data_IF_457227769355
#
_entry.id   IF_457227769355
#
_cell.length_a   1.000
_cell.length_b   1.000
_cell.length_c   1.000
_cell.angle_alpha   90.00
_cell.angle_beta   90.00
_cell.angle_gamma   90.00
#
_symmetry.space_group_name_H-M   'P 1'
#
loop_
_entity.id
_entity.type
_entity.pdbx_description
1 polymer ?
#
# COMPACT_ATOMS: atom_id res chain seq x y z
N UNK A 1 -33.50 8.68 24.21
CA UNK A 1 -32.58 7.30 24.95
C UNK A 1 -32.70 6.01 24.57
N UNK A 2 -31.90 5.48 24.06
CA UNK A 2 -32.26 3.89 23.49
C UNK A 2 -32.66 3.39 22.41
N UNK A 3 -31.81 3.49 21.06
CA UNK A 3 -31.36 2.65 19.91
C UNK A 3 -30.35 2.58 19.92
N UNK A 4 -29.66 1.63 20.19
CA UNK A 4 -28.10 1.43 19.93
C UNK A 4 -27.62 -0.18 20.03
N UNK A 5 -28.07 -1.06 20.17
CA UNK A 5 -28.44 -2.98 20.23
C UNK A 5 -28.31 -2.93 18.91
N UNK A 6 -29.08 -3.09 17.78
CA UNK A 6 -29.36 -4.44 16.87
C UNK A 6 -28.64 -4.00 15.83
N UNK A 7 -27.14 -4.03 15.00
CA UNK A 7 -26.54 -4.05 13.95
C UNK A 7 -25.21 -5.11 14.06
N UNK A 8 -25.63 -6.38 14.75
CA UNK A 8 -24.54 -7.78 13.84
C UNK A 8 -25.72 -8.70 13.83
N UNK A 9 -26.42 -8.43 12.36
CA UNK A 9 -26.70 -9.68 11.87
C UNK A 9 -26.00 -10.27 10.28
N UNK A 10 -25.26 -11.26 10.65
CA UNK A 10 -25.20 -12.02 9.51
C UNK A 10 -24.12 -12.09 8.18
N UNK A 11 -23.12 -11.72 8.61
CA UNK A 11 -22.22 -12.16 7.21
C UNK A 11 -22.32 -13.74 7.11
N UNK A 12 -22.89 -14.26 5.90
CA UNK A 12 -23.10 -15.66 5.37
C UNK A 12 -21.61 -16.16 4.82
N UNK A 13 -21.78 -17.45 5.88
CA UNK A 13 -20.91 -18.47 5.27
C UNK A 13 -20.81 -18.87 3.76
N UNK A 14 -20.03 -18.49 2.88
CA UNK A 14 -19.92 -19.25 2.34
C UNK A 14 -19.40 -20.57 2.40
N UNK A 15 -20.01 -22.08 2.85
CA UNK A 15 -19.09 -23.50 2.64
C UNK A 15 -17.88 -23.32 1.44
N UNK A 16 -16.95 -23.93 2.53
CA UNK A 16 -15.14 -24.63 1.49
C UNK A 16 -16.00 -25.47 0.36
N UNK A 17 -17.34 -26.28 0.17
CA UNK A 17 -17.99 -27.27 -0.27
C UNK A 17 -18.52 -25.99 -1.70
N UNK A 18 -18.52 -25.04 -1.42
CA UNK A 18 -19.28 -24.23 -2.48
C UNK A 18 -18.23 -23.23 -3.50
N UNK A 19 -17.13 -23.29 -3.31
CA UNK A 19 -16.26 -22.77 -4.01
C UNK A 19 -15.67 -23.73 -5.41
N UNK A 20 -15.83 -23.31 -6.62
CA UNK A 20 -15.71 -23.74 -7.82
C UNK A 20 -14.13 -24.54 -8.06
N UNK A 21 -13.88 -25.45 -8.61
CA UNK A 21 -12.73 -26.44 -8.83
C UNK A 21 -12.08 -26.53 -9.56
N UNK A 22 -10.81 -25.38 -9.67
CA UNK A 22 -9.71 -24.80 -10.60
C UNK A 22 -8.88 -25.70 -11.26
N UNK A 23 -9.21 -27.25 -11.85
CA UNK A 23 -8.29 -27.51 -13.01
C UNK A 23 -8.13 -26.40 -14.17
N UNK A 24 -6.45 -25.81 -14.32
CA UNK A 24 -6.40 -25.58 -15.66
C UNK A 24 -5.66 -26.87 -16.95
N UNK A 25 -6.53 -26.96 -18.15
CA UNK A 25 -5.75 -27.69 -18.92
C UNK A 25 -4.98 -26.19 -19.72
N UNK A 26 -3.62 -26.36 -19.67
CA UNK A 26 -2.49 -25.74 -20.01
C UNK A 26 -2.57 -26.84 -21.66
N UNK A 27 -3.06 -26.20 -22.58
CA UNK A 27 -2.81 -26.83 -23.38
C UNK A 27 -2.51 -26.05 -24.88
N UNK A 28 -2.01 -24.20 -24.89
CA UNK A 28 -1.83 -23.07 -25.59
C UNK A 28 0.07 -23.11 -25.48
N UNK A 29 0.60 -23.68 -26.41
CA UNK A 29 2.42 -23.31 -26.51
C UNK A 29 2.74 -21.88 -26.92
N UNK A 30 1.63 -21.77 -26.96
CA UNK A 30 1.99 -19.44 -27.28
C UNK A 30 1.92 -18.91 -25.60
N UNK A 31 1.35 -19.42 -24.51
CA UNK A 31 0.98 -19.07 -23.31
C UNK A 31 2.51 -19.97 -22.36
N UNK A 32 2.52 -21.16 -22.92
CA UNK A 32 4.11 -21.85 -22.55
C UNK A 32 5.01 -21.02 -22.92
N UNK A 33 5.29 -20.35 -23.77
CA UNK A 33 6.26 -19.79 -24.35
C UNK A 33 6.28 -18.12 -23.97
N UNK A 34 5.67 -17.56 -23.61
CA UNK A 34 5.38 -16.23 -23.27
C UNK A 34 5.71 -16.26 -21.56
N UNK A 35 5.04 -17.55 -21.09
CA UNK A 35 5.12 -17.72 -19.87
C UNK A 35 7.09 -18.09 -19.51
N UNK A 36 7.45 -19.17 -20.22
CA UNK A 36 8.95 -19.07 -20.44
C UNK A 36 10.12 -18.14 -20.07
N UNK A 37 9.44 -17.10 -20.57
CA UNK A 37 10.72 -15.91 -20.86
C UNK A 37 9.71 -14.98 -20.16
N UNK A 38 9.05 -14.54 -19.78
CA UNK A 38 8.02 -13.77 -18.68
C UNK A 38 8.39 -14.21 -17.12
N UNK A 39 8.31 -15.53 -17.07
CA UNK A 39 8.47 -16.19 -15.65
C UNK A 39 9.86 -16.14 -15.18
N UNK A 40 11.02 -16.33 -16.18
CA UNK A 40 12.06 -16.43 -16.16
C UNK A 40 13.07 -15.41 -16.02
N UNK A 41 12.26 -14.16 -16.30
CA UNK A 41 12.82 -13.15 -14.98
C UNK A 41 12.04 -12.81 -13.93
N UNK A 42 11.05 -12.88 -13.67
CA UNK A 42 10.35 -13.28 -11.91
C UNK A 42 9.84 -14.32 -11.51
N UNK A 43 10.18 -14.95 -10.69
CA UNK A 43 10.56 -15.56 -9.24
C UNK A 43 10.15 -17.07 -9.76
N UNK A 44 10.25 -17.81 -10.72
CA UNK A 44 9.58 -19.12 -10.96
C UNK A 44 10.09 -20.17 -9.69
N UNK A 45 11.41 -19.83 -9.27
CA UNK A 45 12.10 -20.57 -7.84
C UNK A 45 11.05 -20.56 -6.83
N UNK A 46 10.27 -19.52 -6.32
CA UNK A 46 9.09 -19.39 -5.72
C UNK A 46 7.99 -19.76 -6.09
N UNK A 47 7.68 -19.34 -7.46
CA UNK A 47 6.10 -20.25 -7.74
C UNK A 47 6.43 -21.41 -7.73
N UNK A 48 7.73 -22.18 -8.31
CA UNK A 48 7.64 -23.72 -8.31
C UNK A 48 7.59 -24.70 -6.75
N UNK A 49 8.39 -23.45 -6.29
CA UNK A 49 8.58 -23.99 -4.55
C UNK A 49 7.46 -23.63 -3.75
N UNK A 50 6.19 -22.85 -4.63
CA UNK A 50 5.00 -22.73 -3.47
C UNK A 50 3.87 -23.76 -4.49
N UNK A 51 3.81 -24.18 -5.54
CA UNK A 51 3.40 -25.34 -6.36
C UNK A 51 3.43 -26.25 -5.40
N UNK A 52 5.07 -26.74 -5.19
CA UNK A 52 5.41 -28.18 -4.18
C UNK A 52 5.16 -28.33 -2.96
N UNK A 53 4.82 -26.85 -2.55
CA UNK A 53 4.12 -26.84 -0.97
C UNK A 53 2.76 -26.67 -1.09
N UNK A 54 2.23 -26.11 -2.27
CA UNK A 54 0.84 -26.14 -2.13
C UNK A 54 0.23 -28.03 -2.53
N UNK A 55 0.96 -28.50 -3.60
CA UNK A 55 0.65 -29.25 -3.74
C UNK A 55 0.87 -30.48 -2.64
N UNK A 56 1.56 -30.39 -1.46
CA UNK A 56 1.94 -31.42 -0.47
C UNK A 56 0.97 -31.11 0.51
N UNK A 57 0.11 -30.19 0.66
CA UNK A 57 -0.61 -29.70 1.89
C UNK A 57 -1.63 -29.55 1.50
N UNK A 58 -2.48 -30.81 1.62
CA UNK A 58 -4.19 -30.67 1.01
C UNK A 58 -5.22 -30.00 2.20
N UNK A 59 -4.53 -29.01 2.62
CA UNK A 59 -5.47 -28.24 3.52
C UNK A 59 -5.07 -26.95 3.74
N UNK A 60 -4.33 -26.38 2.78
CA UNK A 60 -3.97 -25.10 2.71
C UNK A 60 -5.21 -24.00 1.93
N UNK A 61 -5.54 -23.50 3.48
CA UNK A 61 -7.00 -22.24 2.76
C UNK A 61 -6.14 -21.36 3.01
N UNK A 62 -6.12 -20.31 1.79
CA UNK A 62 -5.66 -18.91 1.67
C UNK A 62 -6.62 -18.01 2.19
N UNK A 63 -7.00 -17.27 3.03
CA UNK A 63 -7.89 -15.96 4.04
C UNK A 63 -7.08 -15.10 3.63
N UNK A 64 -7.55 -14.17 3.25
CA UNK A 64 -6.69 -12.71 3.78
C UNK A 64 -7.37 -12.71 5.22
N UNK A 65 -6.05 -12.83 6.39
CA UNK A 65 -6.07 -12.86 7.50
C UNK A 65 -6.85 -11.21 8.21
N UNK A 66 -8.27 -11.33 8.35
CA UNK A 66 -8.67 -10.78 9.19
C UNK A 66 -8.91 -11.70 10.17
N UNK A 67 -8.64 -11.24 11.53
CA UNK A 67 -9.03 -12.02 12.83
C UNK A 67 -9.98 -11.76 12.61
N UNK A 68 -11.04 -13.13 13.25
CA UNK A 68 -11.69 -13.61 13.24
C UNK A 68 -12.75 -12.24 14.32
N UNK A 69 -12.12 -11.89 15.45
CA UNK A 69 -12.30 -10.66 15.95
C UNK A 69 -11.39 -9.84 16.09
N UNK A 70 -11.19 -8.64 15.74
CA UNK A 70 -10.30 -7.62 16.04
C UNK A 70 -11.12 -7.47 17.34
N UNK A 71 -9.71 -7.35 17.94
CA UNK A 71 -9.91 -6.62 19.30
C UNK A 71 -10.57 -5.51 19.77
N UNK A 72 -11.36 -5.51 20.22
CA UNK A 72 -12.69 -3.79 20.75
C UNK A 72 -11.30 -3.15 20.97
N UNK A 73 -10.52 -3.25 21.10
CA UNK A 73 -8.88 -2.26 21.02
C UNK A 73 -8.37 -2.11 19.33
N UNK A 74 -8.54 -2.11 18.71
CA UNK A 74 -7.93 -2.54 17.28
C UNK A 74 -8.18 -1.37 16.26
N UNK A 75 -7.57 -0.77 15.69
CA UNK A 75 -7.82 0.41 14.80
C UNK A 75 -7.30 0.34 13.42
N UNK A 76 -7.56 0.57 12.54
CA UNK A 76 -7.32 0.65 10.75
C UNK A 76 -7.38 1.59 10.04
N UNK A 77 -6.21 1.94 9.49
CA UNK A 77 -5.06 2.87 9.18
C UNK A 77 -4.73 2.37 7.51
N UNK A 78 -5.60 3.28 6.20
CA UNK A 78 -5.35 3.16 5.29
C UNK A 78 -4.27 4.56 5.10
N UNK A 79 -2.81 4.06 5.17
CA UNK A 79 -2.18 5.18 4.85
C UNK A 79 -1.39 5.27 3.40
N UNK A 80 -1.55 4.97 2.71
CA UNK A 80 -1.60 5.14 1.08
C UNK A 80 -2.50 5.25 0.05
N UNK A 81 -3.08 6.40 -0.16
CA UNK A 81 -4.18 6.59 -1.19
C UNK A 81 -4.17 7.95 -2.00
N UNK A 82 -4.67 7.75 -3.44
CA UNK A 82 -4.54 8.79 -4.50
C UNK A 82 -5.42 9.80 -4.62
N UNK A 83 -6.02 10.75 -4.99
CA UNK A 83 -7.39 11.59 -5.58
C UNK A 83 -6.54 12.19 -6.96
N UNK A 84 -7.69 12.77 -7.45
CA UNK A 84 -7.79 13.80 -8.99
C UNK A 84 -6.87 14.47 -9.19
N UNK A 85 -6.03 15.08 -8.03
CA UNK A 85 -5.22 15.75 -7.71
C UNK A 85 -3.41 15.38 -8.29
N UNK A 86 -3.36 13.88 -8.16
CA UNK A 86 -2.53 13.14 -9.00
C UNK A 86 -3.22 12.27 -9.83
N UNK A 87 -3.08 11.22 -9.66
CA UNK A 87 -3.79 10.35 -10.71
C UNK A 87 -4.51 9.31 -10.47
N UNK A 88 -5.02 9.51 -8.93
CA UNK A 88 -6.12 8.91 -9.20
C UNK A 88 -8.09 9.73 -9.47
N UNK A 89 -8.89 9.29 -9.24
CA UNK A 89 -9.92 9.82 -10.10
C UNK A 89 -10.78 9.93 -9.35
N UNK A 90 -11.16 10.17 -7.99
CA UNK A 90 -11.55 10.79 -7.31
C UNK A 90 -11.22 12.07 -6.66
N UNK A 91 -12.21 12.83 -6.37
CA UNK A 91 -11.74 14.15 -5.80
C UNK A 91 -12.53 13.85 -4.30
N UNK A 92 -11.67 14.96 -3.46
CA UNK A 92 -11.82 15.05 -1.97
C UNK A 92 -13.43 14.77 -0.92
N UNK A 93 -14.69 15.09 -1.75
CA UNK A 93 -15.79 14.86 -1.25
C UNK A 93 -16.08 13.30 -1.58
N UNK A 94 -15.62 12.77 -2.94
CA UNK A 94 -15.83 11.06 -3.53
C UNK A 94 -15.06 10.68 -2.21
N UNK A 95 -14.31 10.80 -2.32
CA UNK A 95 -13.27 10.05 -1.30
C UNK A 95 -13.57 10.10 0.10
N UNK A 96 -13.62 11.60 1.00
CA UNK A 96 -15.02 11.19 2.25
C UNK A 96 -16.27 10.47 2.20
N UNK A 97 -16.59 10.49 0.80
CA UNK A 97 -18.18 9.70 0.95
C UNK A 97 -18.08 8.21 0.97
N UNK A 98 -16.76 8.00 0.39
CA UNK A 98 -16.42 6.23 0.46
C UNK A 98 -16.00 5.89 1.71
N UNK A 99 -14.96 6.86 2.66
CA UNK A 99 -14.73 6.51 3.79
C UNK A 99 -16.02 6.59 5.04
N UNK A 100 -17.10 7.59 4.77
CA UNK A 100 -18.03 7.18 5.33
C UNK A 100 -18.76 6.19 5.72
N UNK A 101 -18.85 5.32 4.40
CA UNK A 101 -19.50 4.23 4.47
C UNK A 101 -18.77 3.06 5.04
N UNK A 102 -17.59 3.29 5.10
CA UNK A 102 -15.85 2.49 5.36
C UNK A 102 -16.44 2.38 7.47
N UNK A 103 -17.59 2.70 8.16
CA UNK A 103 -17.58 2.86 9.47
C UNK A 103 -16.20 2.12 10.01
N UNK A 104 -15.61 0.85 9.20
CA UNK A 104 -14.56 0.07 9.94
C UNK A 104 -13.32 1.24 9.98
N UNK A 105 -13.01 2.23 9.05
CA UNK A 105 -11.70 2.29 9.04
C UNK A 105 -11.48 3.92 9.97
N UNK A 106 -10.26 3.48 11.11
CA UNK A 106 -10.01 4.87 11.68
C UNK A 106 -9.67 6.46 11.19
N UNK A 107 -8.45 5.67 10.42
CA UNK A 107 -8.12 6.98 9.63
C UNK A 107 -7.40 6.41 8.06
N UNK A 108 -6.76 7.92 7.62
CA UNK A 108 -6.65 8.25 5.92
C UNK A 108 -5.61 9.06 5.66
N UNK A 109 -4.12 8.51 4.89
CA UNK A 109 -3.57 9.52 4.35
C UNK A 109 -3.74 9.57 3.03
N UNK A 110 -3.80 10.90 2.43
CA UNK A 110 -4.19 10.91 0.83
C UNK A 110 -2.42 11.54 0.51
N UNK A 111 -1.66 10.70 -0.35
CA UNK A 111 -0.80 10.73 -0.35
C UNK A 111 -0.19 10.71 -1.92
N UNK A 112 -0.84 11.65 -2.70
CA UNK A 112 -0.97 12.29 -3.90
C UNK A 112 0.68 11.95 -4.48
N UNK A 113 1.13 11.80 -5.67
CA UNK A 113 2.51 12.28 -6.36
C UNK A 113 2.38 13.58 -6.65
N UNK A 114 3.56 14.41 -6.92
CA UNK A 114 4.13 15.83 -7.27
C UNK A 114 4.03 15.90 -8.62
N UNK A 115 3.33 14.71 -9.43
CA UNK A 115 3.23 14.94 -10.10
C UNK A 115 2.09 14.35 -11.16
N UNK A 116 1.30 14.75 -12.35
CA UNK A 116 0.68 14.55 -13.75
C UNK A 116 0.59 14.11 -14.56
N UNK A 117 -0.16 12.92 -14.99
CA UNK A 117 0.44 12.80 -15.78
C UNK A 117 -0.26 13.89 -17.16
N UNK A 118 0.39 14.21 -18.20
CA UNK A 118 -0.45 14.38 -19.34
C UNK A 118 -1.03 13.46 -19.59
N UNK A 119 -1.98 13.86 -20.63
CA UNK A 119 -3.02 13.05 -21.25
C UNK A 119 -2.32 12.49 -22.92
N UNK A 120 -1.19 12.95 -22.77
CA UNK A 120 -0.11 12.42 -24.17
C UNK A 120 0.90 11.78 -23.28
N UNK A 121 0.53 11.64 -22.22
CA UNK A 121 1.56 10.33 -21.93
C UNK A 121 3.06 10.69 -21.16
N UNK A 122 3.55 12.07 -21.88
CA UNK A 122 4.77 11.92 -22.06
C UNK A 122 5.54 13.49 -21.41
N UNK A 123 4.55 14.16 -20.91
CA UNK A 123 4.93 15.44 -19.86
C UNK A 123 4.37 15.33 -18.31
N UNK A 124 4.93 15.15 -17.43
CA UNK A 124 4.43 15.32 -16.01
C UNK A 124 4.55 16.33 -15.67
N UNK A 125 3.50 17.19 -15.62
CA UNK A 125 3.32 18.61 -14.50
C UNK A 125 3.74 18.42 -13.36
N UNK A 126 4.78 19.58 -12.77
CA UNK A 126 5.36 19.23 -11.42
C UNK A 126 4.29 20.51 -10.94
N UNK A 127 4.17 19.21 -8.94
CA UNK A 127 3.33 20.08 -8.81
C UNK A 127 3.44 20.20 -7.44
N UNK A 128 4.11 21.77 -7.28
CA UNK A 128 5.36 22.34 -5.62
C UNK A 128 4.09 22.14 -4.30
N UNK A 129 2.43 22.48 -4.61
CA UNK A 129 1.57 22.39 -4.21
C UNK A 129 1.31 21.04 -3.15
N UNK A 130 1.33 19.82 -4.13
CA UNK A 130 1.01 18.86 -3.39
C UNK A 130 0.67 18.61 -2.32
N UNK A 131 1.71 19.01 -1.02
CA UNK A 131 1.67 18.74 0.11
C UNK A 131 0.48 19.52 0.54
N UNK A 132 0.29 20.83 -0.01
CA UNK A 132 -0.68 21.91 0.59
C UNK A 132 -1.80 20.93 0.30
N UNK A 133 -2.19 20.25 -0.39
CA UNK A 133 -3.29 19.54 -0.85
C UNK A 133 -3.99 18.35 0.06
N UNK A 134 -2.83 18.04 0.92
CA UNK A 134 -3.14 17.04 2.03
C UNK A 134 -3.75 17.89 3.12
N UNK A 135 -3.32 19.39 3.61
CA UNK A 135 -4.31 20.08 4.25
C UNK A 135 -5.25 20.69 4.07
N UNK A 136 -5.77 20.26 2.78
CA UNK A 136 -6.92 21.03 2.50
C UNK A 136 -7.80 19.70 2.54
N UNK A 137 -7.84 18.87 2.48
CA UNK A 137 -8.21 17.29 2.63
C UNK A 137 -8.56 17.34 4.00
N UNK A 138 -7.65 17.31 5.25
CA UNK A 138 -7.42 17.60 6.42
C UNK A 138 -8.72 18.87 7.04
N UNK A 139 -9.12 20.01 6.02
CA UNK A 139 -10.07 20.95 6.23
C UNK A 139 -11.50 20.27 5.96
N UNK A 140 -11.71 19.99 4.84
CA UNK A 140 -12.58 19.04 4.41
C UNK A 140 -13.18 17.74 5.28
N UNK A 141 -12.14 17.17 5.78
CA UNK A 141 -11.96 16.04 6.82
C UNK A 141 -12.74 16.86 7.87
N UNK A 142 -12.13 17.63 9.09
CA UNK A 142 -12.89 18.50 9.61
C UNK A 142 -14.18 19.22 9.64
N UNK A 143 -14.71 19.27 8.64
CA UNK A 143 -16.09 19.45 8.46
C UNK A 143 -16.85 18.76 8.22
N UNK A 144 -16.53 17.41 7.56
CA UNK A 144 -17.03 16.52 7.44
C UNK A 144 -17.96 15.85 9.24
N UNK A 145 -16.74 15.67 9.77
CA UNK A 145 -16.55 15.40 11.07
C UNK A 145 -17.77 16.31 12.11
N UNK A 146 -17.49 17.50 11.73
CA UNK A 146 -18.38 18.64 12.62
C UNK A 146 -20.22 18.41 11.97
N UNK A 147 -20.24 17.20 10.71
CA UNK A 147 -21.52 17.53 10.28
C UNK A 147 -22.23 15.77 10.44
N UNK A 148 -21.10 15.52 11.51
CA UNK A 148 -21.44 14.10 11.91
C UNK A 148 -21.48 13.33 10.69
N UNK A 149 -20.66 12.87 9.69
CA UNK A 149 -20.16 11.94 8.76
C UNK A 149 -19.53 11.37 8.83
N UNK A 150 -18.44 12.00 9.66
CA UNK A 150 -17.20 10.56 10.12
C UNK A 150 -17.45 10.73 11.64
N UNK A 151 -16.79 9.75 11.90
CA UNK A 151 -16.17 9.99 13.42
C UNK A 151 -15.48 11.13 14.21
N UNK A 152 -15.89 11.50 15.39
CA UNK A 152 -15.29 12.70 15.70
C UNK A 152 -13.49 12.35 15.95
N UNK A 153 -12.98 11.43 16.15
CA UNK A 153 -11.52 10.11 15.98
C UNK A 153 -11.44 9.94 14.96
N UNK A 154 -12.10 10.27 13.90
CA UNK A 154 -11.34 10.09 12.69
C UNK A 154 -9.95 10.82 12.25
N UNK A 155 -9.17 10.23 11.80
CA UNK A 155 -7.32 11.37 11.60
C UNK A 155 -7.20 11.00 10.09
N UNK A 156 -6.54 12.20 9.68
CA UNK A 156 -5.65 11.84 8.81
C UNK A 156 -4.54 12.72 8.81
N UNK A 157 -3.44 12.34 8.00
CA UNK A 157 -2.01 13.12 8.58
C UNK A 157 -1.46 13.60 7.10
N UNK A 158 -2.29 15.43 7.69
CA UNK A 158 -1.87 16.27 6.47
C UNK A 158 -0.16 16.41 6.57
N UNK A 159 0.28 17.37 5.20
CA UNK A 159 1.76 17.27 5.01
C UNK A 159 1.88 15.84 4.58
N UNK A 160 0.98 14.83 4.14
CA UNK A 160 0.90 13.64 3.08
C UNK A 160 1.47 14.21 1.64
N UNK A 161 2.25 13.03 1.08
CA UNK A 161 2.78 13.13 -0.43
C UNK A 161 3.59 12.24 -0.57
N UNK A 162 3.31 11.18 -1.67
CA UNK A 162 4.93 10.24 -2.61
C UNK A 162 5.17 10.90 -3.35
N UNK A 163 6.86 10.64 -2.97
CA UNK A 163 8.21 11.28 -4.02
C UNK A 163 8.65 10.30 -4.61
N UNK A 164 8.75 10.48 -6.06
CA UNK A 164 9.98 9.60 -6.71
C UNK A 164 11.14 10.16 -6.70
N UNK A 165 12.31 9.28 -6.36
CA UNK A 165 13.50 9.69 -6.10
C UNK A 165 15.01 8.87 -6.74
N UNK A 166 16.05 9.00 -7.01
CA UNK A 166 16.67 8.57 -7.71
C UNK A 166 17.22 7.42 -6.23
N UNK A 167 17.49 5.78 -6.61
CA UNK A 167 17.53 4.94 -5.28
C UNK A 167 18.67 5.78 -4.90
N UNK A 168 19.93 5.39 -5.21
CA UNK A 168 21.58 5.85 -4.88
C UNK A 168 22.19 6.35 -5.56
N UNK A 169 23.88 6.88 -5.59
CA UNK A 169 24.35 7.05 -6.30
C UNK A 169 25.12 6.22 -6.82
N UNK A 170 25.36 4.96 -6.52
CA UNK A 170 25.51 3.88 -7.35
C UNK A 170 24.63 3.08 -8.42
N UNK A 171 23.19 3.44 -8.24
CA UNK A 171 22.40 3.30 -8.86
C UNK A 171 21.45 4.46 -9.32
N UNK A 172 22.07 5.18 -10.01
CA UNK A 172 21.35 6.66 -10.29
C UNK A 172 20.08 6.86 -11.35
N UNK A 173 20.08 5.41 -12.03
CA UNK A 173 19.11 5.30 -12.94
C UNK A 173 18.29 4.46 -12.41
N UNK A 174 18.28 3.82 -11.34
CA UNK A 174 16.73 3.07 -10.63
C UNK A 174 16.21 4.44 -9.98
N UNK A 175 14.86 4.74 -9.80
CA UNK A 175 14.04 5.36 -9.09
C UNK A 175 13.31 4.64 -7.73
N UNK A 176 12.75 4.77 -7.04
CA UNK A 176 11.93 4.67 -5.77
C UNK A 176 11.02 5.68 -5.24
N UNK A 177 9.50 5.10 -4.77
CA UNK A 177 9.01 5.68 -4.27
C UNK A 177 9.08 6.37 -2.87
N UNK A 178 8.25 6.68 -2.32
CA UNK A 178 8.56 6.83 -0.48
C UNK A 178 7.78 7.99 -0.17
N UNK A 179 7.27 7.39 0.75
CA UNK A 179 5.26 8.52 1.24
C UNK A 179 6.50 9.00 2.06
N UNK A 180 6.51 10.26 2.20
CA UNK A 180 6.24 11.37 3.39
C UNK A 180 5.13 11.36 4.25
N UNK A 181 4.98 11.28 5.50
CA UNK A 181 3.40 11.72 6.14
C UNK A 181 3.70 12.73 6.97
N UNK A 182 3.26 14.13 7.61
CA UNK A 182 2.93 15.07 8.25
C UNK A 182 4.03 15.53 8.16
N UNK A 183 4.71 16.61 6.60
CA UNK A 183 5.15 16.80 6.16
C UNK A 183 4.93 18.61 6.73
N UNK A 184 5.89 19.40 6.91
CA UNK A 184 5.48 21.20 6.99
C UNK A 184 5.12 21.58 5.47
N UNK A 185 3.87 22.76 5.73
CA UNK A 185 3.70 23.29 4.33
C UNK A 185 4.79 24.16 3.79
N UNK A 186 6.42 24.33 4.72
CA UNK A 186 7.33 24.72 3.72
C UNK A 186 7.83 23.71 3.41
N UNK A 187 8.11 22.64 3.72
CA UNK A 187 8.84 21.46 3.26
C UNK A 187 8.92 21.48 1.97
N UNK A 188 8.66 21.42 0.64
CA UNK A 188 8.98 21.39 -1.05
C UNK A 188 9.82 23.08 -0.73
N UNK A 189 9.58 23.81 -0.37
CA UNK A 189 10.41 25.36 0.17
C UNK A 189 11.62 24.82 0.26
N UNK A 190 11.80 24.87 1.43
CA UNK A 190 12.97 24.34 2.23
C UNK A 190 14.07 23.58 1.85
N UNK A 191 13.37 22.77 1.02
CA UNK A 191 14.46 21.75 -0.01
C UNK A 191 14.71 22.37 -1.14
N UNK A 192 14.23 23.57 -1.65
CA UNK A 192 14.28 24.03 -3.11
C UNK A 192 13.65 23.40 -4.26
N UNK A 193 12.38 23.23 -3.78
CA UNK A 193 11.58 23.05 -4.63
C UNK A 193 11.56 21.06 -5.11
N UNK A 194 10.23 20.70 -5.89
CA UNK A 194 10.23 19.23 -5.86
C UNK A 194 11.72 18.47 -7.14
N UNK A 195 11.93 19.50 -8.10
CA UNK A 195 12.67 19.22 -8.62
C UNK A 195 14.06 19.03 -8.24
N UNK A 196 14.41 19.58 -7.07
CA UNK A 196 15.95 19.32 -6.38
C UNK A 196 15.89 18.22 -5.23
N UNK A 197 14.45 17.96 -4.55
CA UNK A 197 14.30 16.67 -4.17
C UNK A 197 14.68 15.51 -4.84
N UNK A 198 13.97 15.24 -5.97
CA UNK A 198 13.72 13.95 -6.55
C UNK A 198 14.39 13.95 -7.90
N UNK A 199 15.67 14.94 -7.58
CA UNK A 199 17.13 14.65 -8.36
C UNK A 199 17.88 14.13 -6.48
N UNK A 200 17.42 14.26 -5.62
CA UNK A 200 18.32 14.02 -4.50
C UNK A 200 18.54 12.41 -4.57
N UNK A 201 19.04 11.40 -4.06
CA UNK A 201 18.80 9.92 -2.91
C UNK A 201 17.56 9.55 -2.44
N UNK A 202 17.27 8.73 -2.24
CA UNK A 202 16.47 8.01 -1.72
C UNK A 202 16.91 8.40 -0.50
N UNK A 203 17.96 8.03 0.00
CA UNK A 203 18.58 8.46 1.68
C UNK A 203 18.49 10.04 1.95
N UNK A 204 18.95 10.66 1.07
CA UNK A 204 18.65 12.44 1.42
C UNK A 204 17.39 12.75 1.35
N UNK A 205 16.56 12.25 0.80
CA UNK A 205 15.08 12.33 0.85
C UNK A 205 14.61 12.06 2.03
N UNK A 206 15.22 10.60 3.13
CA UNK A 206 14.87 10.21 3.70
C UNK A 206 15.13 10.80 5.31
N UNK A 207 16.47 11.27 5.18
CA UNK A 207 17.18 12.58 6.12
C UNK A 207 16.30 13.76 6.16
N UNK A 208 15.92 14.25 5.14
CA UNK A 208 15.25 15.72 4.90
C UNK A 208 13.87 15.35 5.59
N UNK A 209 12.72 14.30 4.97
CA UNK A 209 11.71 14.00 5.82
C UNK A 209 11.94 13.85 7.36
N UNK A 210 12.86 12.95 7.62
CA UNK A 210 13.23 13.57 9.06
C UNK A 210 13.60 14.71 9.82
N UNK A 211 14.31 15.83 8.88
CA UNK A 211 14.59 16.83 9.40
C UNK A 211 13.55 17.83 9.64
N UNK A 212 12.40 17.28 8.89
CA UNK A 212 10.88 18.34 9.10
C UNK A 212 10.08 17.19 9.49
N UNK A 213 10.82 16.63 10.86
CA UNK A 213 9.99 15.63 12.18
C UNK A 213 8.47 14.52 11.12
N UNK A 214 9.07 14.49 9.70
CA UNK A 214 7.96 13.72 9.36
C UNK A 214 8.46 12.34 9.69
N UNK A 215 7.59 11.57 8.52
CA UNK A 215 7.42 9.58 8.68
C UNK A 215 7.54 9.33 7.12
N UNK A 216 8.66 7.89 7.04
CA UNK A 216 8.63 7.59 5.88
C UNK A 216 8.23 6.12 5.21
N UNK A 217 7.34 6.14 4.73
CA UNK A 217 7.23 4.51 4.41
C UNK A 217 7.61 4.41 3.06
N UNK A 218 8.49 3.02 3.08
CA UNK A 218 8.12 2.25 2.00
C UNK A 218 7.55 1.88 1.14
N UNK A 219 6.55 2.27 -0.10
CA UNK A 219 5.44 1.68 -0.54
C UNK A 219 5.92 0.46 -1.35
N UNK A 220 4.99 -0.44 -1.49
CA UNK A 220 5.21 -1.28 -2.59
C UNK A 220 6.21 -1.53 -2.83
N UNK A 221 7.30 -2.36 -2.21
CA UNK A 221 8.70 -2.18 -2.65
C UNK A 221 8.95 -3.34 -3.63
N UNK A 222 8.02 -4.24 -3.78
CA UNK A 222 8.03 -5.73 -4.45
C UNK A 222 7.88 -5.51 -5.87
N UNK A 223 7.77 -3.51 -6.92
CA UNK A 223 7.82 -3.40 -7.79
C UNK A 223 8.38 -3.11 -8.64
N UNK A 224 10.10 -2.81 -7.58
CA UNK A 224 11.42 -2.54 -8.32
C UNK A 224 12.16 -3.39 -7.35
N UNK A 225 13.19 -3.67 -8.07
CA UNK A 225 14.09 -4.76 -7.72
C UNK A 225 14.85 -3.53 -6.70
N UNK A 226 14.91 -2.50 -6.94
CA UNK A 226 15.63 -0.94 -6.25
C UNK A 226 15.46 -0.95 -5.44
N UNK A 227 13.85 -1.89 -4.34
CA UNK A 227 13.73 -1.39 -3.08
C UNK A 227 14.50 -2.62 -1.78
N UNK A 228 14.71 -3.64 -2.80
CA UNK A 228 16.10 -4.58 -2.38
C UNK A 228 17.39 -3.93 -2.35
N UNK A 229 17.66 -3.52 -2.92
CA UNK A 229 19.06 -2.80 -2.86
C UNK A 229 19.32 -1.78 -1.53
N UNK A 230 18.63 -1.07 -1.78
CA UNK A 230 17.89 0.08 -0.57
C UNK A 230 18.14 -0.16 0.89
N UNK A 231 17.17 -1.32 0.77
CA UNK A 231 17.26 -1.74 2.31
C UNK A 231 18.37 -3.10 2.79
N UNK A 232 19.44 -3.71 1.52
CA UNK A 232 20.49 -4.28 1.88
C UNK A 232 21.67 -3.20 2.34
N UNK A 233 21.78 -1.70 1.91
CA UNK A 233 22.98 -1.12 2.00
C UNK A 233 22.54 -0.73 3.99
N UNK A 234 23.67 -0.71 4.46
CA UNK A 234 23.97 -0.53 5.95
C UNK A 234 23.72 0.75 6.24
N UNK A 235 22.32 0.99 6.19
CA UNK A 235 22.01 2.68 6.80
C UNK A 235 21.86 2.81 8.22
N UNK A 236 22.22 3.76 8.31
CA UNK A 236 22.14 4.83 9.52
C UNK A 236 20.81 5.08 9.98
N UNK A 237 20.36 4.67 11.35
CA UNK A 237 18.57 4.51 12.28
C UNK A 237 18.21 5.90 11.20
N UNK A 238 18.65 7.29 11.07
CA UNK A 238 18.24 8.35 10.53
C UNK A 238 17.93 8.35 9.07
N UNK A 239 18.26 7.39 7.81
CA UNK A 239 19.01 7.23 7.14
C UNK A 239 17.84 6.13 6.18
N UNK A 240 16.99 5.91 7.28
CA UNK A 240 16.29 4.18 7.05
C UNK A 240 14.65 4.45 7.22
N UNK A 241 13.80 4.39 6.26
CA UNK A 241 11.84 4.12 6.22
C UNK A 241 12.24 4.30 7.89
N UNK A 242 10.68 4.69 8.35
CA UNK A 242 10.00 4.34 9.52
C UNK A 242 9.06 2.94 9.28
N UNK A 243 8.32 2.74 8.20
CA UNK A 243 7.44 1.65 7.85
C UNK A 243 7.53 1.03 6.58
N UNK A 244 7.48 0.09 6.26
CA UNK A 244 7.48 -0.97 5.04
C UNK A 244 5.77 -1.95 4.20
N UNK A 245 5.46 -1.15 3.43
CA UNK A 245 4.68 -1.45 3.11
C UNK A 245 5.02 -3.10 2.10
N UNK A 246 4.26 -3.61 3.22
CA UNK A 246 4.32 -5.40 2.82
C UNK A 246 2.90 -6.11 2.41
N UNK A 247 2.21 -5.53 2.62
CA UNK A 247 0.79 -5.68 1.82
C UNK A 247 0.16 -4.47 1.15
N UNK A 248 0.23 -4.28 -0.32
CA UNK A 248 -0.52 -2.94 -0.85
C UNK A 248 -1.56 -3.67 -2.07
N UNK A 249 -2.66 -3.04 -1.76
CA UNK A 249 -3.98 -3.63 -3.12
C UNK A 249 -3.60 -3.84 -3.90
N UNK A 250 -3.16 -2.38 -4.11
CA UNK A 250 -3.03 -1.81 -5.77
C UNK A 250 -2.19 -3.03 -6.52
N UNK A 251 -0.90 -3.32 -5.58
CA UNK A 251 -0.27 -4.64 -6.12
C UNK A 251 -0.77 -6.10 -6.97
N UNK A 252 -1.73 -5.37 -6.36
CA UNK A 252 -3.27 -6.66 -7.62
C UNK A 252 -3.31 -6.18 -8.75
N UNK A 253 -2.46 -6.00 -9.40
CA UNK A 253 -2.12 -5.52 -10.89
C UNK A 253 -3.86 -5.57 -11.86
N UNK A 254 -4.46 -6.10 -12.00
CA UNK A 254 -5.53 -6.96 -12.31
C UNK A 254 -7.06 -6.12 -11.95
N UNK A 255 -6.76 -5.24 -10.56
CA UNK A 255 -8.31 -5.24 -10.23
C UNK A 255 -8.39 -3.75 -10.03
N UNK A 256 -7.77 -2.24 -10.62
CA UNK A 256 -8.08 -1.31 -11.22
C UNK A 256 -8.62 -0.95 -11.79
N UNK A 257 -9.41 -0.66 -11.63
CA UNK A 257 -10.49 0.01 -12.76
C UNK A 257 -10.74 0.70 -13.73
N UNK A 258 -9.51 1.87 -13.29
CA UNK A 258 -8.82 2.93 -14.46
C UNK A 258 -8.09 1.70 -15.81
N UNK A 259 -7.18 0.86 -15.14
CA UNK A 259 -7.25 -0.45 -16.08
C UNK A 259 -8.73 -1.08 -16.45
N UNK A 260 -9.50 -1.40 -16.04
CA UNK A 260 -11.09 -1.60 -16.57
C UNK A 260 -11.63 -0.65 -17.58
N UNK A 261 -11.33 0.12 -17.38
CA UNK A 261 -11.74 0.93 -18.72
C UNK A 261 -10.54 1.42 -19.68
N UNK A 262 -9.50 1.05 -19.74
CA UNK A 262 -8.63 0.25 -20.44
C UNK A 262 -9.10 -0.69 -21.23
N UNK A 263 -9.65 -1.67 -20.81
CA UNK A 263 -9.87 -3.33 -21.13
C UNK A 263 -11.44 -3.43 -21.33
N UNK A 264 -11.76 -2.13 -20.93
CA UNK A 264 -13.70 -2.24 -21.91
C UNK A 264 -13.99 -2.86 -22.84
N UNK A 265 -12.90 -2.37 -23.61
CA UNK A 265 -12.87 -2.79 -25.27
C UNK A 265 -12.37 -4.37 -25.75
N UNK A 266 -12.19 -4.77 -23.84
CA UNK A 266 -11.28 -6.34 -24.30
C UNK A 266 -11.71 -6.99 -23.13
N UNK A 267 -13.05 -8.20 -23.15
CA UNK A 267 -13.60 -8.71 -21.82
C UNK A 267 -12.21 -9.81 -21.41
N UNK A 268 -11.98 -9.25 -20.09
CA UNK A 268 -11.02 -10.03 -19.83
C UNK A 268 -11.76 -11.56 -18.98
N UNK A 269 -11.00 -12.57 -19.72
CA UNK A 269 -11.50 -14.00 -19.31
C UNK A 269 -11.37 -13.63 -17.89
N UNK A 270 -12.48 -14.40 -17.00
CA UNK A 270 -12.84 -14.58 -15.41
C UNK A 270 -11.09 -15.62 -14.95
N UNK A 271 -10.70 -16.05 -15.55
CA UNK A 271 -9.41 -17.07 -15.45
C UNK A 271 -7.99 -16.10 -15.47
N UNK A 272 -8.29 -15.24 -15.75
CA UNK A 272 -7.28 -13.41 -15.80
C UNK A 272 -7.28 -12.88 -14.75
N UNK A 273 -8.42 -12.85 -14.12
CA UNK A 273 -8.93 -11.93 -13.09
C UNK A 273 -8.43 -12.72 -11.42
N UNK A 274 -8.19 -14.42 -11.57
CA UNK A 274 -8.02 -15.50 -10.83
C UNK A 274 -6.67 -15.45 -10.46
N UNK A 275 -5.67 -15.26 -11.94
CA UNK A 275 -4.67 -14.93 -11.86
C UNK A 275 -3.45 -14.27 -11.26
N UNK A 276 -4.07 -13.04 -11.63
CA UNK A 276 -3.54 -12.04 -11.16
C UNK A 276 -3.65 -11.80 -9.38
N UNK A 277 -4.70 -12.34 -9.40
CA UNK A 277 -4.81 -12.42 -7.37
C UNK A 277 -4.02 -12.94 -6.85
N UNK A 278 -3.58 -14.04 -7.60
CA UNK A 278 -2.30 -15.43 -7.05
C UNK A 278 -1.35 -14.80 -7.08
N UNK A 279 -0.91 -13.94 -8.47
CA UNK A 279 0.40 -13.20 -8.20
C UNK A 279 0.54 -12.44 -7.28
N UNK A 280 -0.13 -11.42 -7.31
CA UNK A 280 -0.34 -10.00 -6.02
C UNK A 280 -0.08 -11.17 -4.80
N UNK A 281 -0.87 -12.05 -4.66
CA UNK A 281 -0.76 -13.07 -3.11
C UNK A 281 0.50 -13.73 -3.39
N UNK A 282 1.15 -14.21 -4.36
CA UNK A 282 2.57 -14.79 -4.23
C UNK A 282 3.78 -13.75 -4.04
N UNK A 283 3.35 -12.20 -4.49
CA UNK A 283 4.48 -11.19 -4.07
C UNK A 283 4.21 -10.94 -2.78
N UNK A 284 2.90 -10.92 -1.98
CA UNK A 284 2.93 -10.92 -1.01
C UNK A 284 3.29 -12.00 0.47
N UNK A 285 3.56 -13.49 -0.71
CA UNK A 285 4.12 -14.54 0.48
C UNK A 285 5.61 -14.29 -0.05
N UNK A 286 6.31 -14.04 -0.89
CA UNK A 286 7.35 -13.34 -1.34
C UNK A 286 7.94 -12.60 -0.72
N UNK A 287 6.93 -11.71 0.14
CA UNK A 287 7.50 -10.27 0.97
C UNK A 287 7.84 -10.53 2.57
N UNK A 288 6.55 -12.02 2.88
CA UNK A 288 6.15 -12.28 4.07
C UNK A 288 7.42 -13.15 4.44
N UNK A 289 8.10 -14.00 3.00
CA UNK A 289 9.19 -14.63 3.82
C UNK A 289 10.98 -13.96 3.24
N UNK A 290 10.64 -13.06 3.31
CA UNK A 290 12.13 -11.93 3.63
C UNK A 290 12.14 -11.31 4.75
N UNK A 291 11.13 -11.82 5.64
CA UNK A 291 10.59 -11.79 7.33
C UNK A 291 11.31 -13.16 7.86
N UNK A 292 11.85 -12.94 9.11
CA UNK A 292 12.92 -14.15 9.80
C UNK A 292 13.42 -15.47 9.26
N UNK A 293 14.56 -15.67 9.13
CA UNK A 293 14.89 -17.12 8.99
C UNK A 293 14.40 -18.57 9.10
N UNK A 294 13.29 -18.54 10.31
CA UNK A 294 12.76 -19.89 10.76
C UNK A 294 12.10 -20.46 9.89
N UNK A 295 11.49 -19.91 8.75
CA UNK A 295 10.83 -20.48 7.32
C UNK A 295 11.45 -20.79 6.19
N UNK A 296 12.39 -19.80 5.90
CA UNK A 296 12.31 -19.55 4.24
C UNK A 296 13.80 -20.41 4.19
N UNK A 297 14.72 -20.57 5.03
CA UNK A 297 15.63 -21.02 4.40
C UNK A 297 17.08 -20.08 3.69
N UNK A 298 16.63 -18.62 3.57
CA UNK A 298 17.29 -17.93 2.96
C UNK A 298 17.92 -16.81 3.82
N UNK A 299 19.29 -16.21 3.36
CA UNK A 299 20.13 -15.63 4.12
C UNK A 299 19.42 -14.51 5.05
N UNK A 300 20.08 -14.34 6.32
CA UNK A 300 19.52 -13.06 6.72
C UNK A 300 19.01 -11.85 5.70
N UNK A 301 18.48 -11.00 5.60
CA UNK A 301 18.47 -9.82 5.56
C UNK A 301 18.97 -9.16 6.48
N UNK A 302 20.19 -7.95 6.50
CA UNK A 302 20.45 -7.38 7.56
C UNK A 302 19.64 -6.22 8.26
N UNK A 303 18.31 -6.07 8.21
CA UNK A 303 17.50 -5.33 8.99
C UNK A 303 17.55 -6.14 10.39
N UNK A 304 18.70 -5.36 10.74
CA UNK A 304 19.02 -5.59 12.21
C UNK A 304 18.52 -5.27 13.20
N UNK A 305 17.47 -4.02 13.07
CA UNK A 305 16.63 -3.33 13.44
C UNK A 305 15.48 -3.81 13.00
N UNK A 306 14.02 -4.16 13.82
CA UNK A 306 13.03 -4.41 13.45
C UNK A 306 11.93 -3.35 12.73
N UNK A 307 11.77 -3.09 11.21
CA UNK A 307 10.85 -1.93 10.39
C UNK A 307 9.28 -2.55 10.50
N UNK A 308 8.58 -1.72 10.55
CA UNK A 308 7.09 -1.60 11.09
C UNK A 308 6.44 -2.18 9.56
N UNK A 309 5.61 -3.29 9.79
CA UNK A 309 5.30 -3.81 8.20
C UNK A 309 3.72 -3.49 7.79
N UNK A 310 3.87 -2.48 7.41
CA UNK A 310 1.99 -1.85 6.62
C UNK A 310 1.42 -1.96 5.96
N UNK A 311 0.12 -2.39 6.01
CA UNK A 311 -0.68 -2.48 4.73
C UNK A 311 -1.33 -1.54 4.52
N UNK A 312 -1.59 -0.95 3.15
CA UNK A 312 -2.53 -0.12 2.46
C UNK A 312 -2.78 -0.64 1.15
N UNK A 313 -4.05 0.47 0.58
CA UNK A 313 -4.88 0.29 -0.08
C UNK A 313 -3.99 0.80 -1.79
N UNK A 314 -3.47 2.00 -1.43
CA UNK A 314 -3.12 2.89 -2.97
C UNK A 314 -3.94 2.73 -3.58
N UNK A 315 -4.92 2.94 -3.13
CA UNK A 315 -6.72 3.71 -4.10
C UNK A 315 -6.21 4.37 -5.03
N UNK A 316 -6.30 4.54 -5.84
CA UNK A 316 -6.61 5.52 -7.23
C UNK A 316 -7.87 5.71 -7.40
N UNK A 317 -8.87 4.86 -6.92
CA UNK A 317 -10.43 4.86 -7.30
C UNK A 317 -11.12 4.86 -5.48
N UNK A 318 -12.01 5.76 -5.68
CA UNK A 318 -12.44 6.03 -3.83
C UNK A 318 -12.89 4.58 -3.38
N UNK A 319 -13.93 3.83 -4.32
CA UNK A 319 -14.44 2.59 -3.36
C UNK A 319 -13.04 1.81 -2.96
N UNK A 320 -11.89 1.92 -3.26
CA UNK A 320 -10.93 1.01 -3.25
C UNK A 320 -10.07 1.69 -1.90
N UNK A 321 -10.57 2.64 -1.40
CA UNK A 321 -9.91 3.16 -0.16
C UNK A 321 -10.65 1.83 1.31
N UNK A 322 -9.48 1.75 1.88
CA UNK A 322 -8.90 0.89 3.33
C UNK A 322 -9.43 -0.60 2.66
N UNK A 323 -9.08 -0.97 1.38
CA UNK A 323 -8.86 -2.06 0.75
C UNK A 323 -7.77 -3.05 1.13
N UNK A 324 -6.89 -2.65 1.72
CA UNK A 324 -5.97 -3.06 2.28
C UNK A 324 -5.35 -1.99 3.66
N UNK A 325 -5.23 -2.39 4.69
CA UNK A 325 -5.14 -1.24 5.82
C UNK A 325 -3.94 -1.74 6.73
N UNK A 326 -3.15 -1.07 7.84
CA UNK A 326 -2.52 -1.42 8.94
C UNK A 326 -3.44 -1.41 10.39
N UNK A 327 -3.64 -2.91 11.09
CA UNK A 327 -4.24 -2.42 11.90
C UNK A 327 -3.24 -2.18 13.07
N UNK A 328 -3.63 -1.45 14.11
CA UNK A 328 -2.43 -0.58 14.92
C UNK A 328 -3.68 -0.75 16.42
N UNK A 329 -2.85 -1.81 17.41
CA UNK A 329 -3.82 -1.78 18.94
C UNK A 329 -3.94 -0.61 19.86
N UNK A 330 -3.28 0.25 19.37
CA UNK A 330 -3.69 1.70 20.25
C UNK A 330 -4.04 2.54 19.12
N UNK A 331 -4.90 3.62 19.63
CA UNK A 331 -5.61 4.65 18.84
C UNK A 331 -4.67 5.91 18.48
N UNK A 332 -4.42 6.33 17.01
CA UNK A 332 -3.61 6.83 16.46
C UNK A 332 -4.62 8.70 16.86
N UNK A 333 -3.88 9.43 17.62
CA UNK A 333 -4.41 10.71 17.78
C UNK A 333 -3.73 11.85 16.85
N UNK A 334 -2.21 11.85 16.97
CA UNK A 334 -1.27 12.11 15.86
C UNK A 334 -0.15 11.91 15.47
N UNK A 335 0.68 12.24 14.67
CA UNK A 335 1.81 11.63 13.92
C UNK A 335 2.60 11.30 14.83
N UNK A 336 3.30 11.54 16.22
CA UNK A 336 4.06 10.82 17.57
C UNK A 336 3.65 9.31 17.38
N UNK A 337 2.39 9.10 18.03
CA UNK A 337 1.57 8.32 18.14
C UNK A 337 1.94 7.29 16.99
N UNK A 338 1.48 7.76 16.04
CA UNK A 338 1.65 6.74 14.67
C UNK A 338 3.51 6.12 14.77
N UNK A 339 4.53 6.80 15.21
CA UNK A 339 5.58 7.19 15.24
C UNK A 339 5.95 6.28 16.14
N UNK A 340 5.58 6.47 17.73
CA UNK A 340 5.67 4.94 18.61
C UNK A 340 5.34 3.55 18.21
N UNK A 341 4.13 3.48 17.60
CA UNK A 341 3.74 2.17 16.74
C UNK A 341 4.76 1.40 15.79
N UNK A 342 5.17 2.72 14.95
CA UNK A 342 6.30 1.97 14.19
C UNK A 342 7.60 1.52 14.72
N UNK A 343 8.08 2.63 15.65
CA UNK A 343 9.65 2.22 16.47
C UNK A 343 8.96 0.65 17.36
N UNK A 344 7.65 0.60 17.92
CA UNK A 344 7.41 -0.50 18.63
C UNK A 344 6.94 -1.97 17.61
N UNK A 345 6.90 -1.65 16.41
CA UNK A 345 6.43 -2.84 15.65
C UNK A 345 5.22 -3.25 15.71
N UNK A 346 4.24 -2.87 16.07
CA UNK A 346 2.73 -2.79 16.37
C UNK A 346 1.80 -2.60 15.84
N UNK A 347 2.56 -2.84 14.63
CA UNK A 347 1.68 -2.75 13.42
C UNK A 347 1.34 -3.61 12.30
N UNK A 348 0.03 -4.81 11.73
CA UNK A 348 -0.39 -5.73 11.34
C UNK A 348 -1.11 -5.14 9.89
N UNK A 349 -0.19 -5.80 8.74
CA UNK A 349 -0.81 -5.54 7.56
C UNK A 349 -2.25 -6.51 7.25
N UNK A 350 -3.34 -5.72 6.47
CA UNK A 350 -5.15 -6.25 6.69
C UNK A 350 -5.14 -6.38 5.40
N UNK A 351 -5.84 -7.23 5.16
CA UNK A 351 -6.46 -7.34 3.24
C UNK A 351 -7.96 -7.36 3.35
N UNK A 352 -8.53 -6.30 2.88
CA UNK A 352 -10.55 -6.18 2.47
C UNK A 352 -10.85 -6.61 4.32
N UNK A 353 -10.39 -5.60 5.02
CA UNK A 353 -11.20 -5.30 6.80
C UNK A 353 -12.94 -4.97 6.49
#
# INVERSE_FOLDING_TARGET
MRLGNELHKTVTHISPQDLPDFTIPCQNKIIELISKKFLKFYGLSHFVSYIKSFNSNKNFKIFPYMPKDLSTNSYLYDLHSHSEYSDGIGNFKEILTQVSKKKHLNGLAITDHPYKPQSNGSIRYIEERVVERSFKFQKMLNRSKLKGKLPEDFISFPGSCEFLTRLSEDYPNLEIELIGLGLSRQFIQNNRGIKKITRGTAIELIEKIHDDNGLVILPHPFFFMASSQLLNKKLSRYSRPDAIETLNYSTGFLSDDAYFDFFKHFPQPEKVRVLSKIFGYFNWIASLTALPKEISGMREYPLTEKIALVGNSDAHIPSMIGSACSLIKERINNLEDLRKQFKNNDTIPIYNP
#
